data_IF_382163718895
#
_entry.id   IF_382163718895
#
_cell.length_a   1.000
_cell.length_b   1.000
_cell.length_c   1.000
_cell.angle_alpha   90.00
_cell.angle_beta   90.00
_cell.angle_gamma   90.00
#
_symmetry.space_group_name_H-M   'P 1'
#
loop_
_entity.id
_entity.type
_entity.pdbx_description
1 polymer ?
#
# COMPACT_ATOMS: atom_id res chain seq x y z
N UNK A 1 3.15 21.61 -27.17
CA UNK A 1 4.24 22.20 -25.85
C UNK A 1 3.93 21.32 -24.84
N UNK A 2 5.56 21.10 -24.17
CA UNK A 2 5.84 19.97 -23.56
C UNK A 2 5.88 20.33 -21.91
N UNK A 3 5.72 19.08 -21.27
CA UNK A 3 5.76 19.50 -19.70
C UNK A 3 6.90 20.21 -19.41
N UNK A 4 7.92 20.52 -19.94
CA UNK A 4 9.32 21.48 -19.09
C UNK A 4 8.82 22.89 -19.50
N UNK A 5 8.28 23.15 -21.09
CA UNK A 5 7.66 24.73 -21.00
C UNK A 5 6.72 25.63 -19.84
N UNK A 6 6.19 24.23 -19.60
CA UNK A 6 5.45 25.19 -18.21
C UNK A 6 6.32 25.61 -16.90
N UNK A 7 6.96 24.63 -16.95
CA UNK A 7 8.00 25.14 -15.91
C UNK A 7 8.74 26.06 -15.88
N UNK A 8 9.10 26.49 -16.38
CA UNK A 8 10.23 27.76 -17.07
C UNK A 8 9.15 29.04 -16.66
N UNK A 9 7.95 29.09 -17.68
CA UNK A 9 6.98 30.24 -17.37
C UNK A 9 6.71 30.62 -15.91
N UNK A 10 6.50 29.59 -14.64
CA UNK A 10 6.38 30.07 -13.37
C UNK A 10 7.57 30.10 -12.57
N UNK A 11 8.90 30.00 -13.17
CA UNK A 11 9.70 30.63 -12.67
C UNK A 11 10.33 32.07 -12.81
N UNK A 12 10.09 32.51 -13.97
CA UNK A 12 9.94 33.93 -14.09
C UNK A 12 9.22 34.53 -13.45
N UNK A 13 8.09 34.25 -13.33
CA UNK A 13 7.06 35.14 -12.72
C UNK A 13 7.41 35.82 -11.08
N UNK A 14 8.16 34.63 -10.31
CA UNK A 14 8.67 34.92 -9.13
C UNK A 14 9.39 35.97 -8.97
N UNK A 15 10.49 36.04 -9.97
CA UNK A 15 11.77 36.96 -10.23
C UNK A 15 11.18 38.51 -10.32
N UNK A 16 10.27 38.61 -10.94
CA UNK A 16 10.13 40.19 -10.78
C UNK A 16 9.45 40.84 -9.59
N UNK A 17 8.70 40.66 -8.61
CA UNK A 17 8.15 40.99 -7.30
C UNK A 17 9.06 41.18 -6.36
N UNK A 18 10.42 41.14 -6.61
CA UNK A 18 11.18 41.00 -5.58
C UNK A 18 11.87 42.82 -5.30
N UNK A 19 11.68 43.76 -5.89
CA UNK A 19 12.01 45.08 -5.26
C UNK A 19 10.82 46.45 -5.97
N UNK A 20 10.15 46.36 -4.14
CA UNK A 20 9.90 47.94 -4.15
C UNK A 20 9.22 47.51 -2.84
N UNK A 21 10.10 48.77 -1.84
CA UNK A 21 9.23 49.05 -0.69
C UNK A 21 9.43 48.18 0.42
N UNK A 22 11.03 48.55 0.87
CA UNK A 22 11.32 48.70 2.67
C UNK A 22 10.40 49.48 3.09
N UNK A 23 9.07 49.28 3.80
CA UNK A 23 8.26 49.53 4.99
C UNK A 23 8.20 48.77 6.37
N UNK A 24 8.72 48.29 7.21
CA UNK A 24 8.51 47.83 8.40
C UNK A 24 7.35 48.17 9.08
N UNK A 25 5.73 47.48 8.43
CA UNK A 25 4.78 47.45 9.45
C UNK A 25 4.81 46.37 10.57
N UNK A 26 4.63 46.27 11.89
CA UNK A 26 4.11 45.73 12.31
C UNK A 26 3.39 44.45 12.62
N UNK A 27 3.66 42.89 11.85
CA UNK A 27 3.01 42.13 11.76
C UNK A 27 2.60 41.75 13.13
N UNK A 28 1.33 42.59 13.47
CA UNK A 28 0.02 41.90 14.23
C UNK A 28 -0.04 40.46 13.66
N UNK A 29 0.08 39.57 14.79
CA UNK A 29 -0.52 37.89 15.00
C UNK A 29 -1.88 38.31 14.83
N UNK A 30 -2.51 37.94 13.55
CA UNK A 30 -3.52 37.84 13.14
C UNK A 30 -4.41 36.87 14.19
N UNK A 31 -5.29 37.26 15.03
CA UNK A 31 -6.62 36.44 15.90
C UNK A 31 -6.89 35.33 14.60
N UNK A 32 -6.63 34.04 15.49
CA UNK A 32 -7.27 33.19 14.64
C UNK A 32 -9.18 33.00 14.58
N UNK A 33 -9.04 33.43 12.71
CA UNK A 33 -10.35 33.38 12.54
C UNK A 33 -11.86 32.34 12.81
N UNK A 34 -12.97 33.23 13.13
CA UNK A 34 -13.75 31.87 13.65
C UNK A 34 -14.22 31.35 12.65
N UNK A 35 -15.27 30.62 12.71
CA UNK A 35 -15.51 29.77 11.34
C UNK A 35 -16.50 29.79 10.48
N UNK A 36 -16.98 31.26 10.87
CA UNK A 36 -18.40 32.05 9.90
C UNK A 36 -17.04 33.09 9.94
N UNK A 37 -16.35 33.62 9.80
CA UNK A 37 -15.17 34.48 9.11
C UNK A 37 -14.59 33.34 8.05
N UNK A 38 -14.15 32.22 8.17
CA UNK A 38 -13.65 30.97 7.11
C UNK A 38 -14.92 31.37 6.23
N UNK A 39 -16.37 30.59 6.36
CA UNK A 39 -17.06 30.84 5.65
C UNK A 39 -17.92 31.88 4.68
N UNK A 40 -17.41 33.35 5.43
CA UNK A 40 -17.72 34.23 4.43
C UNK A 40 -16.70 34.96 3.58
N UNK A 41 -15.46 33.99 3.72
CA UNK A 41 -13.97 34.61 2.91
C UNK A 41 -14.44 33.36 1.99
N UNK A 42 -14.47 32.03 1.93
CA UNK A 42 -14.89 31.02 0.77
C UNK A 42 -15.95 31.42 0.29
N UNK A 43 -17.29 32.47 0.98
CA UNK A 43 -18.39 32.47 -0.31
C UNK A 43 -17.75 34.17 -1.24
N UNK A 44 -17.02 34.60 -0.57
CA UNK A 44 -16.37 36.14 -0.96
C UNK A 44 -15.75 35.46 -2.06
N UNK A 45 -14.45 34.86 -2.49
CA UNK A 45 -13.50 34.18 -3.23
C UNK A 45 -14.09 33.05 -4.08
N UNK A 46 -15.23 32.54 -4.00
CA UNK A 46 -16.06 32.08 -4.90
C UNK A 46 -17.46 32.41 -5.93
N UNK A 47 -17.59 33.88 -4.83
CA UNK A 47 -18.29 34.75 -5.96
C UNK A 47 -17.43 35.59 -7.08
N UNK A 48 -16.14 35.86 -6.29
CA UNK A 48 -14.79 36.34 -7.11
C UNK A 48 -14.83 35.65 -8.14
N UNK A 49 -14.69 34.56 -8.18
CA UNK A 49 -14.00 33.25 -9.32
C UNK A 49 -14.93 33.35 -9.79
N UNK A 50 -16.59 32.88 -9.57
CA UNK A 50 -17.83 32.74 -10.35
C UNK A 50 -17.76 34.32 -11.20
N UNK A 51 -17.58 35.49 -10.98
CA UNK A 51 -17.72 36.88 -11.42
C UNK A 51 -16.49 36.69 -12.85
N UNK A 52 -15.38 36.46 -12.38
CA UNK A 52 -14.54 36.14 -13.06
C UNK A 52 -14.50 35.02 -14.48
N UNK A 53 -15.35 34.73 -14.39
CA UNK A 53 -16.03 33.57 -15.15
C UNK A 53 -14.75 32.13 -15.11
N UNK A 54 -14.42 31.62 -14.12
CA UNK A 54 -13.45 30.58 -13.98
C UNK A 54 -13.97 29.12 -13.64
N UNK A 55 -15.58 29.68 -13.54
CA UNK A 55 -16.34 28.30 -13.87
C UNK A 55 -17.03 28.22 -14.80
N UNK A 56 -17.02 29.28 -15.88
CA UNK A 56 -17.08 29.02 -17.31
C UNK A 56 -16.87 28.58 -18.59
N UNK A 57 -17.46 27.54 -19.06
CA UNK A 57 -16.80 26.66 -19.71
C UNK A 57 -16.03 25.14 -19.23
N UNK A 58 -16.09 25.14 -17.91
CA UNK A 58 -15.80 23.80 -17.93
C UNK A 58 -15.77 22.57 -18.39
N UNK A 59 -14.62 22.03 -18.94
CA UNK A 59 -14.54 20.55 -19.87
C UNK A 59 -15.70 19.70 -18.78
N UNK A 60 -16.35 19.54 -19.55
CA UNK A 60 -17.03 18.29 -18.84
C UNK A 60 -19.10 19.07 -18.44
N UNK A 61 -18.76 20.25 -18.82
CA UNK A 61 -19.93 20.95 -18.27
C UNK A 61 -21.42 20.55 -19.07
N UNK A 62 -22.47 20.18 -18.61
CA UNK A 62 -23.52 19.28 -19.16
C UNK A 62 -23.61 18.03 -19.51
N UNK A 63 -22.33 17.06 -19.22
CA UNK A 63 -22.37 16.02 -18.76
C UNK A 63 -22.63 14.97 -17.91
N UNK A 64 -23.34 14.32 -17.99
CA UNK A 64 -23.52 12.87 -16.93
C UNK A 64 -22.70 13.10 -16.15
N UNK A 65 -21.79 12.66 -14.98
CA UNK A 65 -21.04 12.08 -14.29
C UNK A 65 -21.14 10.83 -14.27
N UNK A 66 -20.09 10.46 -15.00
CA UNK A 66 -19.49 8.89 -14.54
C UNK A 66 -19.24 8.31 -13.52
N UNK A 67 -20.13 8.47 -12.82
CA UNK A 67 -19.83 7.95 -11.26
C UNK A 67 -19.81 6.70 -11.33
N UNK A 68 -18.80 6.00 -11.77
CA UNK A 68 -18.33 4.42 -11.56
C UNK A 68 -18.24 4.14 -10.21
N UNK A 69 -19.06 3.73 -9.46
CA UNK A 69 -19.40 3.47 -8.14
C UNK A 69 -18.88 1.79 -8.17
N UNK A 70 -18.01 1.71 -7.30
CA UNK A 70 -17.25 0.43 -6.79
C UNK A 70 -18.46 -0.53 -5.96
N UNK A 71 -19.03 -1.54 -6.27
CA UNK A 71 -20.32 -2.02 -5.56
C UNK A 71 -19.39 -2.35 -4.19
N UNK A 72 -18.40 -2.64 -4.64
CA UNK A 72 -18.14 -3.56 -3.45
C UNK A 72 -17.25 -2.79 -2.16
N UNK A 73 -17.20 -0.85 -2.36
CA UNK A 73 -16.94 -0.03 -1.62
C UNK A 73 -18.20 0.26 -0.11
N UNK A 74 -17.62 0.27 0.86
CA UNK A 74 -18.92 1.05 1.48
C UNK A 74 -18.76 2.43 1.71
N UNK A 75 -19.96 2.70 1.79
CA UNK A 75 -20.94 4.02 1.61
C UNK A 75 -19.93 4.95 1.95
N UNK A 76 -19.77 4.67 3.47
CA UNK A 76 -18.63 5.65 4.65
C UNK A 76 -17.59 5.82 3.89
N UNK A 77 -16.72 5.01 3.40
CA UNK A 77 -15.54 5.38 2.77
C UNK A 77 -15.29 5.95 1.42
N UNK A 78 -16.41 6.15 0.63
CA UNK A 78 -16.10 6.29 -0.86
C UNK A 78 -15.71 8.06 -1.07
N UNK A 79 -15.53 8.82 -0.22
CA UNK A 79 -15.39 10.22 -0.31
C UNK A 79 -13.91 10.01 0.14
N UNK A 80 -13.40 9.38 0.86
CA UNK A 80 -11.95 9.17 1.95
C UNK A 80 -11.01 8.45 0.39
N UNK A 81 -11.64 7.01 -0.28
CA UNK A 81 -11.12 6.62 -1.52
C UNK A 81 -10.84 7.33 -2.61
N UNK A 82 -12.14 8.32 -2.85
CA UNK A 82 -12.14 9.16 -3.85
C UNK A 82 -11.21 10.17 -3.98
N UNK A 83 -10.95 10.80 -2.84
CA UNK A 83 -9.63 11.97 -2.30
C UNK A 83 -8.42 11.16 -2.36
N UNK A 84 -8.16 10.04 -1.98
CA UNK A 84 -7.27 9.19 -2.00
C UNK A 84 -6.44 8.78 -3.31
N UNK A 85 -7.54 8.37 -3.98
CA UNK A 85 -7.15 7.96 -5.21
C UNK A 85 -6.95 9.39 -6.04
N UNK A 86 -8.02 10.78 -6.47
CA UNK A 86 -7.46 12.00 -7.02
C UNK A 86 -6.04 12.37 -6.88
N UNK A 87 -5.31 12.06 -5.66
CA UNK A 87 -4.27 12.55 -5.04
C UNK A 87 -2.99 11.52 -5.04
N UNK A 88 -3.30 10.44 -5.98
CA UNK A 88 -2.27 9.07 -6.23
C UNK A 88 -1.69 8.58 -5.07
N UNK A 89 -2.89 8.77 -3.69
CA UNK A 89 -2.57 8.57 -2.27
C UNK A 89 -2.88 6.80 -2.36
N UNK A 90 -2.69 6.16 -1.73
CA UNK A 90 -2.89 4.76 -1.36
C UNK A 90 -3.01 4.51 0.09
N UNK A 91 -4.13 4.19 0.48
CA UNK A 91 -3.84 3.76 1.95
C UNK A 91 -2.67 2.66 2.63
N UNK A 92 -1.86 3.03 3.42
CA UNK A 92 -1.03 2.63 3.76
C UNK A 92 -0.90 0.72 3.78
N UNK A 93 -1.88 0.38 4.24
CA UNK A 93 -2.24 -0.66 4.53
C UNK A 93 -2.08 -1.66 3.03
N UNK A 94 -2.54 -0.96 1.91
CA UNK A 94 -2.62 -2.08 0.80
C UNK A 94 -1.07 -1.99 0.28
N UNK A 95 0.11 -1.12 0.79
CA UNK A 95 1.61 -1.21 0.64
C UNK A 95 1.83 -3.05 1.44
N UNK A 96 1.71 -2.64 2.37
CA UNK A 96 1.93 -3.65 3.80
C UNK A 96 1.31 -4.93 3.25
N UNK A 97 -0.18 -5.04 3.09
CA UNK A 97 -0.27 -6.20 2.40
C UNK A 97 0.29 -6.35 1.23
N UNK A 98 0.35 -6.33 0.00
CA UNK A 98 1.50 -6.40 -0.80
C UNK A 98 2.71 -7.17 -0.97
N UNK A 99 3.42 -6.01 0.32
CA UNK A 99 4.62 -6.77 0.80
C UNK A 99 4.60 -8.03 1.12
N UNK A 100 3.73 -8.07 2.45
CA UNK A 100 3.51 -9.11 3.10
C UNK A 100 2.80 -10.53 2.46
N UNK A 101 1.67 -10.44 1.53
CA UNK A 101 1.32 -11.51 0.20
C UNK A 101 2.95 -11.56 -0.78
N UNK A 102 4.14 -11.19 -0.89
CA UNK A 102 4.91 -11.20 -1.46
C UNK A 102 5.66 -11.75 -0.96
N UNK A 103 5.68 -11.54 0.38
CA UNK A 103 7.13 -12.77 1.12
C UNK A 103 6.55 -13.60 1.46
N UNK A 104 5.29 -14.15 1.50
CA UNK A 104 4.47 -15.19 1.71
C UNK A 104 4.76 -16.36 0.40
N UNK A 105 4.38 -16.02 -0.24
CA UNK A 105 4.59 -16.63 -2.29
C UNK A 105 6.56 -16.68 -1.95
N UNK A 106 7.20 -15.56 -1.77
CA UNK A 106 8.73 -16.03 -1.60
C UNK A 106 8.70 -17.29 -0.65
N UNK A 107 8.47 -17.01 0.65
CA UNK A 107 8.84 -18.37 1.19
C UNK A 107 8.26 -19.82 0.91
N UNK A 108 6.93 -19.82 0.61
CA UNK A 108 6.30 -20.89 -0.77
C UNK A 108 7.41 -21.62 -1.87
N UNK A 109 7.34 -20.49 -2.76
CA UNK A 109 9.04 -21.02 -3.80
C UNK A 109 9.83 -21.33 -2.82
N UNK A 110 10.32 -20.74 -2.16
CA UNK A 110 11.79 -21.24 -1.27
C UNK A 110 11.37 -22.60 -0.96
N UNK A 111 10.47 -22.88 0.08
CA UNK A 111 9.89 -24.13 0.62
C UNK A 111 9.65 -25.26 -0.88
N UNK A 112 9.20 -24.98 -1.43
CA UNK A 112 9.29 -26.08 -3.16
C UNK A 112 10.47 -26.48 -3.57
N UNK A 113 11.67 -25.25 -3.50
CA UNK A 113 13.19 -25.41 -4.62
C UNK A 113 13.67 -26.49 -3.21
N UNK A 114 13.37 -26.15 -1.62
CA UNK A 114 14.01 -26.98 -0.88
C UNK A 114 13.56 -28.63 -0.96
N UNK A 115 12.63 -28.39 -1.02
CA UNK A 115 11.76 -29.60 -0.88
C UNK A 115 12.44 -31.07 -2.14
N UNK A 116 11.98 -30.50 -3.32
CA UNK A 116 12.68 -30.75 -4.70
C UNK A 116 14.29 -30.75 -4.72
N UNK A 117 15.14 -30.12 -3.91
CA UNK A 117 15.97 -30.33 -3.13
C UNK A 117 16.61 -31.70 -2.78
N UNK A 118 16.11 -31.69 -1.67
CA UNK A 118 16.26 -32.79 -0.94
C UNK A 118 15.47 -34.00 -1.21
N UNK A 119 14.04 -34.54 -1.62
CA UNK A 119 13.98 -35.45 -2.34
C UNK A 119 15.03 -35.83 -3.85
N UNK A 120 15.61 -35.08 -4.47
CA UNK A 120 16.90 -35.47 -5.14
C UNK A 120 18.22 -36.11 -4.58
N UNK A 121 18.32 -35.05 -3.35
CA UNK A 121 19.34 -35.65 -2.47
C UNK A 121 18.92 -36.96 -1.87
N UNK A 122 17.66 -37.62 -1.19
CA UNK A 122 17.33 -38.88 -0.82
C UNK A 122 17.60 -40.10 -2.13
N UNK A 123 17.25 -39.87 -2.88
CA UNK A 123 17.18 -40.47 -4.18
C UNK A 123 18.53 -40.90 -4.51
N UNK A 124 19.53 -40.16 -3.79
CA UNK A 124 20.69 -40.05 -4.97
C UNK A 124 21.56 -41.10 -3.43
N UNK A 125 22.82 -42.06 -4.64
CA UNK A 125 23.48 -43.60 -4.01
C UNK A 125 24.74 -43.30 -2.87
N UNK A 126 24.28 -43.62 -2.08
CA UNK A 126 25.78 -42.91 -1.32
C UNK A 126 25.32 -42.35 -0.28
N UNK A 127 24.01 -41.72 0.35
CA UNK A 127 23.40 -40.55 0.79
C UNK A 127 23.76 -40.83 2.15
N UNK A 128 24.38 -39.91 3.02
CA UNK A 128 23.93 -40.08 4.91
C UNK A 128 22.37 -40.29 5.45
N UNK A 129 21.82 -40.58 5.20
CA UNK A 129 20.21 -40.52 4.97
C UNK A 129 19.96 -39.79 6.68
N UNK A 130 21.36 -40.34 8.03
CA UNK A 130 20.74 -39.20 9.10
C UNK A 130 21.28 -37.98 8.71
N UNK A 131 22.39 -37.72 8.46
CA UNK A 131 22.45 -36.50 8.10
C UNK A 131 21.73 -35.22 6.98
N UNK A 132 20.96 -36.53 6.16
CA UNK A 132 20.03 -35.62 5.49
C UNK A 132 18.92 -35.16 6.56
N UNK A 133 18.14 -35.94 7.24
CA UNK A 133 17.11 -35.58 8.13
C UNK A 133 17.76 -34.33 9.06
N UNK A 134 18.53 -34.79 9.79
CA UNK A 134 19.20 -33.64 10.75
C UNK A 134 19.18 -32.31 9.79
N UNK A 135 20.06 -31.97 8.45
CA UNK A 135 19.50 -30.62 8.10
C UNK A 135 18.18 -30.22 7.66
N UNK A 136 17.18 -31.33 7.73
CA UNK A 136 15.53 -31.35 7.16
C UNK A 136 15.04 -30.27 8.73
N UNK A 137 15.17 -31.75 9.82
CA UNK A 137 14.78 -30.79 10.49
C UNK A 137 15.25 -29.26 11.12
N UNK A 138 16.14 -28.91 10.65
CA UNK A 138 16.63 -27.91 10.66
C UNK A 138 16.05 -26.59 10.15
N UNK A 139 16.09 -27.03 9.00
CA UNK A 139 15.39 -26.52 7.71
C UNK A 139 13.82 -25.90 8.05
N UNK A 140 12.98 -27.16 8.21
CA UNK A 140 11.50 -27.38 9.27
C UNK A 140 11.50 -25.98 10.20
N UNK A 141 12.72 -25.94 10.96
CA UNK A 141 12.79 -25.02 12.67
C UNK A 141 13.04 -23.58 11.56
N UNK A 142 13.68 -23.21 11.04
CA UNK A 142 14.13 -21.97 9.92
C UNK A 142 12.46 -21.48 9.62
N UNK A 143 11.59 -22.75 9.01
CA UNK A 143 10.75 -22.34 8.43
C UNK A 143 9.56 -21.78 9.42
N UNK A 144 9.34 -22.65 10.89
CA UNK A 144 8.57 -22.30 12.16
C UNK A 144 8.86 -20.78 12.22
N UNK A 145 10.12 -20.25 12.57
CA UNK A 145 10.26 -19.12 12.98
C UNK A 145 10.14 -17.79 12.07
N UNK A 146 10.39 -18.23 10.90
CA UNK A 146 9.81 -17.30 9.75
C UNK A 146 8.46 -17.22 9.93
N UNK A 147 7.35 -18.49 9.65
CA UNK A 147 6.12 -18.11 9.97
C UNK A 147 5.75 -17.53 10.98
N UNK A 148 6.20 -17.99 12.60
CA UNK A 148 5.96 -17.22 13.36
C UNK A 148 5.91 -15.56 13.07
N UNK A 149 6.97 -15.39 12.46
CA UNK A 149 7.09 -13.93 12.27
C UNK A 149 6.10 -13.13 11.47
N UNK A 150 6.13 -13.91 10.06
CA UNK A 150 4.89 -13.44 9.65
C UNK A 150 3.39 -13.41 9.99
N UNK A 151 2.99 -14.54 10.77
CA UNK A 151 1.80 -14.63 11.46
C UNK A 151 1.90 -13.42 12.56
N UNK A 152 2.80 -12.80 13.32
CA UNK A 152 2.87 -11.89 14.03
C UNK A 152 2.35 -10.31 12.79
N UNK A 153 3.17 -10.46 11.99
CA UNK A 153 2.55 -9.42 10.98
C UNK A 153 1.58 -9.38 10.65
N UNK A 154 0.73 -10.08 9.87
CA UNK A 154 -0.35 -10.77 9.70
C UNK A 154 -1.56 -10.26 11.15
N UNK A 155 -1.27 -10.64 11.82
CA UNK A 155 -1.90 -10.64 12.80
C UNK A 155 -1.87 -8.72 12.95
N UNK A 156 -0.95 -7.74 13.15
CA UNK A 156 -0.55 -6.45 13.30
C UNK A 156 -1.49 -5.76 12.41
N UNK A 157 -1.49 -6.25 10.60
CA UNK A 157 -1.91 -5.65 9.66
C UNK A 157 -3.25 -6.32 9.86
N UNK A 158 -3.61 -6.99 9.84
CA UNK A 158 -5.39 -7.53 10.13
C UNK A 158 -6.25 -6.49 10.85
N UNK A 159 -5.55 -5.96 12.00
CA UNK A 159 -6.24 -4.91 12.47
C UNK A 159 -6.18 -3.47 12.26
N UNK A 160 -5.64 -3.22 11.32
CA UNK A 160 -5.69 -1.90 10.38
C UNK A 160 -6.37 -1.90 9.26
N UNK A 161 -6.91 -3.27 8.89
CA UNK A 161 -8.02 -3.71 7.80
C UNK A 161 -9.39 -2.81 8.21
N UNK A 162 -9.82 -2.15 7.35
CA UNK A 162 -11.10 -1.67 7.01
C UNK A 162 -12.24 -2.59 7.12
N UNK A 163 -12.04 -3.81 6.34
CA UNK A 163 -13.06 -4.51 5.87
C UNK A 163 -12.29 -5.72 6.54
N UNK A 164 -13.25 -7.09 7.10
CA UNK A 164 -12.56 -8.25 7.46
C UNK A 164 -12.52 -9.41 6.34
N UNK A 165 -13.34 -9.24 5.35
CA UNK A 165 -13.06 -9.71 4.10
C UNK A 165 -11.54 -9.71 3.37
N UNK A 166 -10.72 -8.79 3.54
CA UNK A 166 -9.34 -8.50 3.14
C UNK A 166 -8.49 -8.97 4.29
N UNK A 167 -8.87 -10.03 5.27
CA UNK A 167 -7.72 -10.33 5.98
C UNK A 167 -7.23 -11.47 5.56
N UNK A 168 -6.05 -11.24 6.17
CA UNK A 168 -4.58 -12.14 5.42
C UNK A 168 -4.94 -13.88 6.41
N UNK A 169 -5.00 -14.97 6.24
CA UNK A 169 -5.04 -16.12 7.24
C UNK A 169 -3.33 -16.80 7.67
N UNK A 170 -3.73 -16.86 9.07
CA UNK A 170 -2.18 -17.22 9.57
C UNK A 170 -1.67 -18.42 8.47
N UNK A 171 -0.57 -18.74 8.65
CA UNK A 171 0.09 -19.64 7.92
C UNK A 171 0.23 -20.73 8.86
N UNK A 172 -0.01 -21.99 8.82
CA UNK A 172 0.43 -23.59 9.55
C UNK A 172 1.73 -23.88 8.57
N UNK A 173 2.88 -24.78 9.20
CA UNK A 173 3.90 -25.07 8.63
C UNK A 173 3.25 -26.54 7.91
N UNK A 174 2.52 -26.94 8.91
CA UNK A 174 1.61 -28.42 8.08
C UNK A 174 1.26 -28.38 7.22
N UNK A 175 0.34 -27.22 7.04
CA UNK A 175 -0.46 -26.95 5.96
C UNK A 175 0.03 -26.38 4.45
N UNK A 176 1.05 -25.79 4.90
CA UNK A 176 2.47 -25.12 3.93
C UNK A 176 3.03 -26.24 3.45
N UNK A 177 3.84 -27.19 4.16
CA UNK A 177 4.04 -28.61 3.89
C UNK A 177 3.37 -29.39 2.89
N UNK A 178 1.58 -29.63 3.30
CA UNK A 178 0.64 -30.58 2.83
C UNK A 178 0.60 -29.82 1.34
N UNK A 179 0.78 -28.69 1.20
CA UNK A 179 0.75 -28.23 -0.26
C UNK A 179 1.63 -28.10 -1.45
N UNK A 180 2.90 -28.34 -0.89
CA UNK A 180 4.12 -29.27 -1.88
C UNK A 180 4.83 -30.70 -1.90
N UNK A 181 3.86 -31.30 -1.00
CA UNK A 181 3.83 -33.04 -0.73
C UNK A 181 4.71 -33.51 -0.19
N UNK A 182 5.38 -32.31 0.81
CA UNK A 182 6.34 -32.69 2.13
C UNK A 182 6.35 -33.13 3.18
N UNK A 183 6.33 -33.73 4.02
CA UNK A 183 6.67 -34.37 5.59
C UNK A 183 7.50 -33.99 6.30
N UNK A 184 7.40 -34.19 7.08
CA UNK A 184 7.77 -33.74 8.75
C UNK A 184 9.09 -34.94 8.60
N UNK A 185 8.73 -35.49 8.34
CA UNK A 185 10.16 -37.07 8.50
C UNK A 185 10.39 -37.79 7.33
N UNK A 186 11.54 -37.39 6.39
CA UNK A 186 12.07 -38.26 5.42
C UNK A 186 11.96 -39.58 5.41
N UNK A 187 11.56 -40.29 6.70
CA UNK A 187 10.99 -41.85 6.46
C UNK A 187 9.71 -41.88 5.99
N UNK A 188 8.84 -40.72 5.74
CA UNK A 188 7.67 -41.20 5.51
C UNK A 188 7.55 -40.78 3.61
N UNK A 189 8.63 -41.08 3.22
CA UNK A 189 8.77 -40.79 1.92
C UNK A 189 8.74 -41.81 0.87
N UNK A 190 8.78 -42.90 2.06
CA UNK A 190 9.39 -44.64 1.37
C UNK A 190 7.97 -45.28 1.51
N UNK A 191 6.99 -44.50 1.54
CA UNK A 191 5.71 -45.34 1.64
C UNK A 191 4.55 -44.75 1.04
#
# INVERSE_FOLDING_TARGET
MTRKEKRQTFANVSSEMSSETAGAVPRRRARPRGLNEWQDLISEQLEEAASNGAFDNLPGSGRPLRLNENPNEPSDMRMANKLLKENDLTPGWIGDRKALQSEIEALRKAMRRQWTLTCARAGAPGNDAAALESGWKRTLRGWEEQIADLNRRIANLNITLPIWRMELHRLKLDEELGSIGATRNLADLDQ
#
